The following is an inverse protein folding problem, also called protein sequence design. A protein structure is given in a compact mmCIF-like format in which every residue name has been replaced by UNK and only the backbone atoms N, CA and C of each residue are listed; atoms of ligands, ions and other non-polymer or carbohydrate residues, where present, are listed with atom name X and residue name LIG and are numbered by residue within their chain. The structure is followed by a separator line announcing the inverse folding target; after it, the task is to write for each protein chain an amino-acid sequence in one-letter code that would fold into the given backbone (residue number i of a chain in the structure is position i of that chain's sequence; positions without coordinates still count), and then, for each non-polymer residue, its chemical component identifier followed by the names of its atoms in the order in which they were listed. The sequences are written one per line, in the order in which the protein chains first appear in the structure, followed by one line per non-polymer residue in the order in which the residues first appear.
data_IF_483358618652
#
_entry.id   IF_483358618652
#
_cell.length_a   1.000
_cell.length_b   1.000
_cell.length_c   1.000
_cell.angle_alpha   90.00
_cell.angle_beta   90.00
_cell.angle_gamma   90.00
#
_symmetry.space_group_name_H-M   'P 1'
#
loop_
_entity.id
_entity.type
_entity.pdbx_description
1 polymer ?
#
# COMPACT_ATOMS: atom_id res chain seq x y z
N UNK A 1 -20.91 4.69 -12.04
CA UNK A 1 -19.70 4.19 -12.12
C UNK A 1 -18.97 4.11 -10.65
N UNK A 2 -20.17 5.43 -10.09
CA UNK A 2 -19.49 6.09 -9.08
C UNK A 2 -18.86 5.11 -7.62
N UNK A 3 -20.10 4.08 -7.60
CA UNK A 3 -20.32 2.89 -6.40
C UNK A 3 -19.29 1.95 -5.90
N UNK A 4 -18.87 1.58 -7.30
CA UNK A 4 -17.78 0.58 -7.72
C UNK A 4 -16.63 0.89 -6.86
N UNK A 5 -15.88 2.05 -7.24
CA UNK A 5 -14.42 2.88 -6.77
C UNK A 5 -14.82 3.34 -5.33
N UNK A 6 -15.94 3.18 -4.61
CA UNK A 6 -16.05 3.23 -3.21
C UNK A 6 -15.73 1.82 -2.08
N UNK A 7 -16.53 0.91 -3.32
CA UNK A 7 -16.43 -0.38 -2.33
C UNK A 7 -14.50 -0.99 -2.69
N UNK A 8 -14.13 -0.83 -3.91
CA UNK A 8 -12.96 -1.26 -3.95
C UNK A 8 -11.53 -0.63 -3.30
N UNK A 9 -11.71 1.31 -2.92
CA UNK A 9 -10.89 1.58 -1.97
C UNK A 9 -11.27 0.81 -0.18
N UNK A 10 -12.80 0.79 -0.22
CA UNK A 10 -12.84 -0.06 1.20
C UNK A 10 -12.38 -1.35 1.38
N UNK A 11 -12.07 -2.29 0.26
CA UNK A 11 -11.89 -3.55 0.32
C UNK A 11 -9.74 -3.78 0.40
N UNK A 12 -9.30 -2.53 -0.50
CA UNK A 12 -8.37 -2.21 -0.14
C UNK A 12 -7.40 -1.61 1.24
N UNK A 13 -8.58 -0.65 1.57
CA UNK A 13 -7.77 -0.22 2.94
C UNK A 13 -8.19 -1.68 4.16
N UNK A 14 -8.40 -3.00 3.89
CA UNK A 14 -8.55 -3.79 4.76
C UNK A 14 -7.27 -4.72 4.55
N UNK A 15 -6.50 -4.70 3.67
CA UNK A 15 -5.56 -5.03 3.63
C UNK A 15 -4.64 -5.41 4.57
N UNK A 16 -3.75 -6.50 4.78
CA UNK A 16 -2.41 -6.26 5.09
C UNK A 16 -1.14 -5.88 4.47
N UNK A 17 0.16 -5.83 4.82
CA UNK A 17 1.23 -5.11 3.48
C UNK A 17 1.11 -5.72 2.95
N UNK A 18 1.58 -7.93 3.58
CA UNK A 18 2.12 -9.05 2.52
C UNK A 18 0.72 -8.93 1.47
N UNK A 19 -0.50 -8.87 1.48
CA UNK A 19 -1.58 -8.74 0.66
C UNK A 19 -1.74 -7.82 -0.06
N UNK A 20 -1.56 -7.10 0.42
CA UNK A 20 -1.84 -5.50 -1.11
C UNK A 20 -0.64 -6.02 -1.56
N UNK A 21 0.46 -6.20 -1.20
CA UNK A 21 2.08 -6.35 -1.94
C UNK A 21 1.80 -7.56 -2.90
N UNK A 22 1.36 -8.60 -2.79
CA UNK A 22 1.14 -10.03 -2.96
C UNK A 22 0.11 -9.62 -4.43
N UNK A 23 -0.28 -8.65 -4.41
CA UNK A 23 -2.03 -8.68 -4.82
C UNK A 23 -0.85 -7.69 -5.95
N UNK A 24 -0.22 -6.71 -5.92
CA UNK A 24 0.37 -5.51 -6.72
C UNK A 24 1.00 -6.38 -7.30
N UNK A 25 1.70 -7.38 -7.25
CA UNK A 25 2.76 -8.18 -8.09
C UNK A 25 2.12 -8.54 -9.34
N UNK A 26 0.99 -8.84 -9.00
CA UNK A 26 0.02 -10.01 -9.49
C UNK A 26 -0.54 -8.68 -11.10
N UNK A 27 -1.07 -7.84 -10.55
CA UNK A 27 -1.62 -6.58 -11.32
C UNK A 27 -0.22 -6.12 -12.20
N UNK A 28 0.71 -6.10 -11.72
CA UNK A 28 2.47 -5.44 -12.21
C UNK A 28 2.38 -6.27 -13.42
N UNK A 29 2.13 -7.93 -13.00
CA UNK A 29 2.83 -9.01 -13.97
C UNK A 29 1.79 -8.92 -14.74
N UNK A 30 0.48 -8.94 -14.69
CA UNK A 30 -0.62 -8.99 -15.79
C UNK A 30 -0.62 -7.71 -16.82
N UNK A 31 -0.18 -7.08 -16.63
CA UNK A 31 -0.01 -5.47 -17.43
C UNK A 31 1.30 -5.97 -17.86
N UNK A 32 2.40 -6.15 -17.60
CA UNK A 32 3.64 -6.14 -18.41
C UNK A 32 3.21 -8.01 -19.46
N UNK A 33 2.94 -8.44 -19.02
CA UNK A 33 2.07 -9.53 -19.83
C UNK A 33 1.58 -9.14 -21.21
N UNK A 34 0.72 -7.99 -21.29
CA UNK A 34 -0.06 -7.08 -22.26
C UNK A 34 -1.33 -8.22 -22.90
N UNK A 35 -1.56 -8.07 -23.63
CA UNK A 35 -2.51 -8.95 -24.83
C UNK A 35 -4.15 -8.85 -24.01
N UNK A 36 -4.31 -7.81 -23.45
CA UNK A 36 -5.06 -7.10 -22.84
C UNK A 36 -6.01 -6.08 -23.09
N UNK A 37 -7.02 -5.49 -23.28
CA UNK A 37 -7.66 -4.67 -23.77
C UNK A 37 -7.25 -3.12 -23.30
N UNK A 38 -7.58 -1.93 -23.68
CA UNK A 38 -7.34 -0.68 -22.89
C UNK A 38 -8.02 -0.31 -21.72
N UNK A 39 -9.32 -1.22 -21.84
CA UNK A 39 -10.47 -1.08 -20.55
C UNK A 39 -10.07 -1.68 -19.59
N UNK A 40 -9.58 -2.85 -19.49
CA UNK A 40 -8.53 -3.89 -18.76
C UNK A 40 -7.25 -3.16 -17.86
N UNK A 41 -6.37 -3.17 -18.80
CA UNK A 41 -5.05 -2.04 -18.81
C UNK A 41 -5.75 -1.04 -17.82
N UNK A 42 -6.56 -0.26 -17.82
CA UNK A 42 -6.58 1.17 -17.22
C UNK A 42 -7.51 0.52 -15.88
N UNK A 43 -8.40 -0.62 -15.49
CA UNK A 43 -9.09 -1.08 -14.21
C UNK A 43 -7.66 -1.83 -13.75
N UNK A 44 -6.97 -2.46 -14.45
CA UNK A 44 -5.40 -3.07 -13.46
C UNK A 44 -4.38 -1.92 -12.83
N UNK A 45 -4.17 -0.58 -13.91
CA UNK A 45 -3.72 0.55 -13.50
C UNK A 45 -4.11 1.16 -12.37
N UNK A 46 -5.46 1.10 -11.84
CA UNK A 46 -6.19 1.82 -11.32
C UNK A 46 -6.26 0.88 -10.01
N UNK A 47 -6.61 -0.52 -10.14
CA UNK A 47 -6.39 -1.31 -8.83
C UNK A 47 -4.62 -1.27 -8.62
N UNK A 48 -3.85 -1.15 -9.08
CA UNK A 48 -2.63 -1.05 -8.83
C UNK A 48 -1.99 -0.16 -8.14
N UNK A 49 -2.74 1.23 -8.09
CA UNK A 49 -2.32 2.68 -7.81
C UNK A 49 -2.98 2.86 -6.27
N UNK A 50 -4.29 1.98 -5.89
CA UNK A 50 -5.04 1.52 -4.57
C UNK A 50 -4.16 0.47 -3.96
N UNK A 51 -3.75 -0.21 -3.99
CA UNK A 51 -2.65 -1.30 -3.51
C UNK A 51 -1.38 -0.69 -3.20
N UNK A 52 -0.72 0.34 -4.42
CA UNK A 52 0.53 0.90 -4.13
C UNK A 52 0.49 2.46 -2.82
N UNK A 53 -0.81 2.34 -2.43
CA UNK A 53 -0.73 3.62 -1.85
C UNK A 53 -0.93 2.89 -0.45
N UNK A 54 -1.86 1.59 -0.68
CA UNK A 54 -1.97 1.10 0.90
C UNK A 54 -0.62 0.31 1.51
N UNK A 55 0.22 0.09 0.25
CA UNK A 55 1.71 -0.61 1.11
C UNK A 55 2.35 0.60 1.20
N UNK A 56 2.13 2.21 0.85
CA UNK A 56 2.89 2.74 1.55
C UNK A 56 2.41 3.25 2.56
N UNK A 57 0.83 3.60 3.14
CA UNK A 57 0.62 4.03 4.35
C UNK A 57 1.18 2.67 5.35
N UNK A 58 1.22 1.26 5.34
CA UNK A 58 1.67 0.29 6.31
C UNK A 58 3.31 0.49 6.53
N UNK A 59 4.24 1.40 5.43
CA UNK A 59 5.48 1.19 5.47
C UNK A 59 5.56 2.61 6.13
N UNK A 60 4.86 3.95 5.85
CA UNK A 60 4.83 5.06 6.68
C UNK A 60 4.62 4.78 8.07
N UNK A 61 3.67 4.10 8.60
CA UNK A 61 3.06 3.59 10.25
C UNK A 61 3.99 3.11 10.75
N UNK A 62 4.50 2.01 9.83
CA UNK A 62 5.90 1.36 10.55
C UNK A 62 7.46 1.98 10.67
N UNK A 63 7.58 3.10 9.45
CA UNK A 63 9.01 3.64 9.88
C UNK A 63 8.70 4.83 11.27
N UNK A 64 7.42 5.73 11.54
CA UNK A 64 6.52 6.44 12.68
C UNK A 64 6.85 5.60 13.60
N UNK A 65 6.38 4.32 13.59
CA UNK A 65 6.79 3.46 15.18
C UNK A 65 8.33 3.58 15.48
N UNK A 66 8.79 3.34 14.50
CA UNK A 66 10.40 3.24 14.75
C UNK A 66 10.63 4.75 15.38
N UNK A 67 10.41 5.59 14.92
CA UNK A 67 11.38 6.59 15.21
C UNK A 67 10.60 7.46 16.68
N UNK A 68 9.36 6.78 16.99
CA UNK A 68 8.58 6.89 18.39
C UNK A 68 9.68 6.05 19.37
N UNK A 69 9.19 5.06 18.91
CA UNK A 69 10.19 4.09 19.55
C UNK A 69 12.02 4.63 19.94
N UNK A 70 12.63 5.12 18.95
CA UNK A 70 13.62 5.74 19.53
C UNK A 70 13.67 6.81 20.25
N UNK A 71 13.10 7.94 19.81
CA UNK A 71 12.60 9.07 20.80
C UNK A 71 12.54 8.64 22.18
N UNK A 72 11.57 7.76 22.46
CA UNK A 72 11.38 6.73 23.71
C UNK A 72 12.18 6.41 24.73
N UNK A 73 13.43 5.74 23.95
CA UNK A 73 14.69 4.99 24.65
C UNK A 73 15.42 6.38 24.90
N UNK A 74 15.55 7.52 24.70
CA UNK A 74 16.29 8.44 25.03
C UNK A 74 15.66 9.55 26.03
N UNK A 75 15.59 9.00 27.23
CA UNK A 75 16.97 10.07 28.07
C UNK A 75 17.55 9.35 29.59
N UNK A 76 18.39 9.11 29.32
CA UNK A 76 19.92 9.00 30.61
C UNK A 76 21.36 9.29 30.06
N UNK A 77 21.64 10.44 29.68
CA UNK A 77 22.71 11.08 29.62
C UNK A 77 22.54 12.36 30.33
N UNK A 78 22.61 12.98 31.14
CA UNK A 78 22.58 13.96 32.04
C UNK A 78 22.88 14.06 33.40
N UNK A 79 24.09 13.64 33.75
CA UNK A 79 24.66 13.22 34.86
C UNK A 79 26.12 13.75 35.11
N UNK A 80 27.59 14.20 34.61
CA UNK A 80 28.69 14.13 35.52
C UNK A 80 28.96 15.71 34.65
#
# INVERSE_FOLDING_TARGET
MSDMGSAAVSETSTLSYEQARDELIQVVSRLEQGGITLEESLQLWERGELLAQRCEEWLLGARQRLEAARNSAAPMEAGN
#
